data_IF_592213790203
#
_entry.id   IF_592213790203
#
_cell.length_a   1.000
_cell.length_b   1.000
_cell.length_c   1.000
_cell.angle_alpha   90.00
_cell.angle_beta   90.00
_cell.angle_gamma   90.00
#
_symmetry.space_group_name_H-M   'P 1'
#
loop_
_entity.id
_entity.type
_entity.pdbx_description
1 polymer ?
#
# COMPACT_ATOMS: atom_id res chain seq x y z
N UNK A 1 -30.97 59.00 -4.79
CA UNK A 1 -30.30 58.02 -4.06
C UNK A 1 -29.59 57.42 -5.96
N UNK A 2 -28.27 57.35 -5.79
CA UNK A 2 -27.79 56.74 -7.11
C UNK A 2 -26.81 55.89 -6.53
N UNK A 3 -26.65 54.29 -6.13
CA UNK A 3 -25.87 53.34 -5.74
C UNK A 3 -24.64 53.68 -6.39
N UNK A 4 -23.59 53.80 -5.74
CA UNK A 4 -22.68 53.50 -6.43
C UNK A 4 -22.06 52.30 -6.69
N UNK A 5 -21.89 51.25 -7.68
CA UNK A 5 -21.33 50.27 -8.04
C UNK A 5 -20.06 50.17 -8.00
N UNK A 6 -19.51 50.00 -6.49
CA UNK A 6 -17.89 49.13 -6.34
C UNK A 6 -17.69 48.95 -7.29
N UNK A 7 -16.59 49.49 -8.24
CA UNK A 7 -15.29 48.36 -9.65
C UNK A 7 -14.86 47.64 -8.31
N UNK A 8 -15.05 46.40 -9.01
CA UNK A 8 -13.86 45.14 -7.85
C UNK A 8 -12.79 45.97 -8.43
N UNK A 9 -12.07 45.32 -7.60
CA UNK A 9 -10.36 45.82 -8.19
C UNK A 9 -10.23 44.68 -9.13
N UNK A 10 -8.87 45.41 -9.72
CA UNK A 10 -8.58 44.13 -11.13
C UNK A 10 -7.78 42.76 -10.92
N UNK A 11 -7.40 43.00 -9.73
CA UNK A 11 -6.70 41.79 -8.88
C UNK A 11 -7.35 40.70 -8.55
N UNK A 12 -8.62 40.85 -7.96
CA UNK A 12 -9.67 40.50 -8.26
C UNK A 12 -10.17 39.82 -9.10
N UNK A 13 -10.32 40.20 -10.52
CA UNK A 13 -10.54 39.93 -11.55
C UNK A 13 -9.65 39.26 -12.11
N UNK A 14 -8.28 39.34 -12.07
CA UNK A 14 -7.31 38.74 -12.88
C UNK A 14 -7.38 37.24 -12.25
N UNK A 15 -7.65 37.10 -10.58
CA UNK A 15 -7.21 35.87 -9.68
C UNK A 15 -8.92 34.59 -10.31
N UNK A 16 -10.01 35.78 -10.49
CA UNK A 16 -11.01 35.24 -10.95
C UNK A 16 -11.04 34.16 -12.16
N UNK A 17 -10.35 34.86 -13.47
CA UNK A 17 -9.91 34.53 -14.84
C UNK A 17 -9.23 33.67 -14.74
N UNK A 18 -8.43 33.74 -13.99
CA UNK A 18 -7.03 32.15 -13.85
C UNK A 18 -7.56 31.22 -13.11
N UNK A 19 -8.73 31.30 -12.10
CA UNK A 19 -9.08 30.20 -11.30
C UNK A 19 -10.17 29.19 -12.26
N UNK A 20 -11.05 30.58 -13.26
CA UNK A 20 -11.69 29.84 -14.40
C UNK A 20 -11.07 28.93 -15.49
N UNK A 21 -9.66 29.64 -15.92
CA UNK A 21 -9.15 28.88 -17.19
C UNK A 21 -8.19 27.17 -16.62
N UNK A 22 -7.89 27.47 -15.10
CA UNK A 22 -7.75 26.36 -14.61
C UNK A 22 -8.54 25.16 -14.26
N UNK A 23 -9.57 25.30 -13.71
CA UNK A 23 -10.74 24.24 -13.93
C UNK A 23 -11.09 24.02 -15.02
N UNK A 24 -11.70 25.15 -16.24
CA UNK A 24 -11.66 24.47 -17.81
C UNK A 24 -10.47 23.44 -17.85
N UNK A 25 -9.10 23.71 -17.76
CA UNK A 25 -8.57 22.97 -17.95
C UNK A 25 -8.29 21.60 -17.96
N UNK A 26 -8.78 21.63 -16.46
CA UNK A 26 -9.02 20.23 -15.49
C UNK A 26 -10.06 19.13 -15.77
N UNK A 27 -11.13 20.30 -16.28
CA UNK A 27 -12.43 19.73 -17.25
C UNK A 27 -11.97 18.62 -18.72
N UNK A 28 -11.55 19.86 -19.53
CA UNK A 28 -10.55 18.95 -20.75
C UNK A 28 -9.67 18.08 -20.21
N UNK A 29 -8.95 17.68 -19.26
CA UNK A 29 -7.76 17.02 -18.53
C UNK A 29 -8.76 15.57 -18.86
N UNK A 30 -9.77 16.05 -17.89
CA UNK A 30 -10.40 14.48 -17.80
C UNK A 30 -11.42 14.47 -18.68
N UNK A 31 -12.26 14.91 -19.52
CA UNK A 31 -12.83 14.84 -20.37
C UNK A 31 -11.42 13.90 -21.58
N UNK A 32 -10.71 14.12 -21.88
CA UNK A 32 -9.59 13.39 -23.15
C UNK A 32 -9.17 12.55 -22.46
N UNK A 33 -9.15 12.06 -20.82
CA UNK A 33 -8.31 10.88 -20.04
C UNK A 33 -9.76 9.92 -19.95
N UNK A 34 -11.34 10.37 -20.38
CA UNK A 34 -11.78 9.32 -19.97
C UNK A 34 -12.17 8.96 -21.40
N UNK A 35 -11.73 7.51 -21.42
CA UNK A 35 -11.79 7.07 -22.31
C UNK A 35 -13.73 6.49 -22.43
N UNK A 36 -14.51 6.73 -23.79
CA UNK A 36 -16.03 6.87 -23.81
C UNK A 36 -16.37 5.46 -23.39
N UNK A 37 -17.51 5.38 -23.17
CA UNK A 37 -18.27 4.30 -22.52
C UNK A 37 -19.05 3.91 -24.17
N UNK A 38 -18.29 2.87 -24.50
CA UNK A 38 -18.89 2.14 -26.09
C UNK A 38 -20.41 1.98 -25.69
N UNK A 39 -21.19 2.67 -26.94
CA UNK A 39 -22.40 2.86 -26.85
C UNK A 39 -22.61 2.20 -27.75
N UNK A 40 -22.92 0.59 -27.36
CA UNK A 40 -23.72 -0.54 -28.18
C UNK A 40 -25.08 -0.22 -28.05
N UNK A 41 -25.76 0.66 -28.68
CA UNK A 41 -27.28 0.35 -29.12
C UNK A 41 -27.95 1.17 -30.25
N UNK A 42 -27.61 0.54 -31.32
CA UNK A 42 -28.31 1.00 -32.35
C UNK A 42 -28.61 -0.97 -33.35
N UNK A 43 -29.95 -1.22 -33.81
CA UNK A 43 -30.21 -2.83 -34.48
C UNK A 43 -29.48 -2.29 -35.88
N UNK A 44 -28.32 -3.04 -36.59
CA UNK A 44 -27.93 -3.17 -37.34
C UNK A 44 -27.09 -4.75 -37.64
N UNK A 45 -27.33 -5.73 -37.82
CA UNK A 45 -26.42 -6.75 -38.65
C UNK A 45 -25.66 -7.18 -38.57
N UNK A 46 -25.32 -8.38 -38.10
CA UNK A 46 -24.38 -9.27 -37.75
C UNK A 46 -22.76 -9.12 -38.42
N UNK A 47 -21.76 -9.23 -38.22
CA UNK A 47 -20.39 -9.92 -38.79
C UNK A 47 -20.44 -10.65 -37.80
N UNK A 48 -19.72 -12.16 -38.16
CA UNK A 48 -19.30 -12.62 -37.45
C UNK A 48 -17.87 -12.43 -36.65
N UNK A 49 -18.11 -12.50 -35.23
CA UNK A 49 -16.69 -12.12 -34.49
C UNK A 49 -16.59 -13.52 -34.34
N UNK A 50 -14.91 -13.67 -34.66
CA UNK A 50 -14.10 -14.87 -34.06
C UNK A 50 -13.93 -15.05 -32.66
N UNK A 51 -13.57 -16.44 -32.64
CA UNK A 51 -13.66 -16.59 -30.83
C UNK A 51 -11.90 -16.21 -29.74
N UNK A 52 -12.51 -15.36 -29.15
CA UNK A 52 -11.47 -14.80 -28.48
C UNK A 52 -10.85 -13.40 -28.07
N UNK A 53 -11.54 -13.23 -27.37
CA UNK A 53 -11.11 -12.46 -25.89
C UNK A 53 -11.25 -13.14 -25.10
N UNK A 54 -10.28 -13.44 -24.21
CA UNK A 54 -10.13 -13.78 -22.74
C UNK A 54 -10.16 -12.42 -22.23
N UNK A 55 -11.50 -12.42 -21.78
CA UNK A 55 -12.13 -11.73 -20.57
C UNK A 55 -11.30 -12.24 -19.47
N UNK A 56 -10.37 -11.32 -18.55
CA UNK A 56 -9.83 -11.71 -16.90
C UNK A 56 -10.91 -12.26 -16.17
N UNK A 57 -11.19 -13.44 -15.91
CA UNK A 57 -12.10 -13.67 -15.48
C UNK A 57 -11.93 -12.87 -14.24
N UNK A 58 -12.92 -12.44 -13.74
CA UNK A 58 -13.21 -11.23 -12.26
C UNK A 58 -12.78 -11.86 -10.99
N UNK A 59 -11.60 -11.48 -10.71
CA UNK A 59 -11.40 -12.26 -9.26
C UNK A 59 -12.02 -11.94 -8.29
N UNK A 60 -12.17 -13.06 -7.36
CA UNK A 60 -13.44 -12.90 -6.25
C UNK A 60 -12.11 -13.29 -4.72
N UNK A 61 -12.71 -12.42 -4.24
CA UNK A 61 -12.55 -11.99 -2.77
C UNK A 61 -13.13 -12.59 -1.90
N UNK A 62 -12.84 -13.50 -1.77
CA UNK A 62 -14.15 -14.26 -0.72
C UNK A 62 -15.38 -14.99 -1.46
N UNK A 63 -16.43 -14.33 -0.48
CA UNK A 63 -17.84 -14.86 -1.60
C UNK A 63 -18.14 -13.75 -2.93
N UNK A 64 -17.42 -12.83 -2.89
CA UNK A 64 -17.95 -11.51 -3.34
C UNK A 64 -16.60 -10.94 -4.86
N UNK A 65 -16.83 -10.55 -6.21
CA UNK A 65 -16.31 -9.88 -6.66
C UNK A 65 -14.61 -8.96 -5.95
N UNK A 66 -13.59 -8.83 -6.48
CA UNK A 66 -12.59 -8.17 -5.91
C UNK A 66 -12.78 -6.80 -6.30
N UNK A 67 -12.25 -5.90 -5.66
CA UNK A 67 -11.87 -4.27 -5.58
C UNK A 67 -10.43 -3.79 -5.70
N UNK A 68 -10.28 -3.08 -6.51
CA UNK A 68 -8.85 -2.49 -6.27
C UNK A 68 -9.17 -1.28 -5.17
N UNK A 69 -8.22 -1.60 -3.78
CA UNK A 69 -8.00 -0.79 -3.15
C UNK A 69 -6.28 0.40 -3.19
N UNK A 70 -5.49 -0.34 -3.69
CA UNK A 70 -4.16 0.72 -4.03
C UNK A 70 -3.76 0.13 -5.41
N UNK A 71 -2.82 0.68 -6.47
CA UNK A 71 -2.67 0.26 -6.84
C UNK A 71 -1.19 1.05 -7.64
N UNK A 72 -0.03 1.19 -7.82
CA UNK A 72 1.52 1.32 -8.00
C UNK A 72 2.24 0.79 -8.68
N UNK A 73 3.01 1.52 -9.23
CA UNK A 73 4.57 1.10 -9.89
C UNK A 73 5.63 0.88 -8.93
N UNK A 74 6.29 -0.53 -9.40
CA UNK A 74 7.52 -0.85 -8.70
C UNK A 74 8.82 -1.33 -10.26
N UNK A 75 9.32 -0.56 -10.40
CA UNK A 75 10.62 -1.22 -11.41
C UNK A 75 10.08 -1.03 -12.93
N UNK A 76 8.68 -0.38 -13.04
CA UNK A 76 8.20 -0.10 -14.60
C UNK A 76 6.91 -1.20 -14.83
N UNK A 77 6.69 -2.20 -13.32
CA UNK A 77 5.70 -3.10 -13.17
C UNK A 77 4.72 -2.91 -12.32
N UNK A 78 3.17 -2.68 -13.21
CA UNK A 78 2.33 -2.31 -12.13
C UNK A 78 2.00 -3.29 -11.12
N UNK A 79 1.28 -3.28 -9.63
CA UNK A 79 1.42 -3.52 -8.71
C UNK A 79 -0.68 -3.19 -8.12
N UNK A 80 -1.31 -3.59 -7.84
CA UNK A 80 -2.47 -3.94 -7.67
C UNK A 80 -3.19 -4.50 -6.24
N UNK A 81 -3.41 -4.12 -5.24
CA UNK A 81 -4.02 -4.45 -3.90
C UNK A 81 -5.45 -4.65 -4.34
N UNK A 82 -6.38 -5.97 -4.20
CA UNK A 82 -7.40 -6.00 -4.69
C UNK A 82 -8.03 -6.83 -3.58
N UNK A 83 -9.42 -6.25 -2.95
CA UNK A 83 -9.81 -7.20 -2.07
C UNK A 83 -11.32 -7.11 -2.09
N UNK A 84 -12.12 -7.73 -0.63
CA UNK A 84 -13.41 -7.45 -0.68
C UNK A 84 -14.04 -6.18 -0.33
N UNK A 85 -15.15 -6.17 -0.13
CA UNK A 85 -15.60 -4.89 0.12
C UNK A 85 -15.13 -4.57 2.01
N UNK A 86 -14.67 -5.32 2.39
CA UNK A 86 -14.83 -5.23 4.15
C UNK A 86 -13.01 -4.81 4.10
N UNK A 87 -12.32 -5.72 2.83
CA UNK A 87 -10.93 -5.58 3.44
C UNK A 87 -10.76 -6.97 3.65
N UNK A 88 -11.33 -8.06 4.13
CA UNK A 88 -11.52 -9.23 4.89
C UNK A 88 -10.56 -10.48 4.33
N UNK A 89 -10.60 -10.43 2.91
CA UNK A 89 -9.76 -11.13 1.70
C UNK A 89 -9.13 -10.31 0.68
N UNK A 90 -8.22 -10.83 0.58
CA UNK A 90 -7.38 -10.00 -0.85
C UNK A 90 -6.40 -10.51 -1.44
N UNK A 91 -6.06 -10.11 -2.33
CA UNK A 91 -5.05 -10.52 -2.95
C UNK A 91 -4.16 -9.46 -4.04
N UNK A 92 -3.04 -9.81 -4.56
CA UNK A 92 -1.95 -9.07 -4.91
C UNK A 92 -1.76 -9.38 -6.25
N UNK A 93 -2.04 -8.47 -7.03
CA UNK A 93 -1.94 -8.74 -8.64
C UNK A 93 -0.20 -8.30 -8.93
N UNK A 94 0.43 -8.57 -9.77
CA UNK A 94 1.91 -7.86 -10.22
C UNK A 94 1.79 -8.06 -11.60
N UNK A 95 2.34 -7.17 -12.74
CA UNK A 95 2.28 -7.46 -13.85
C UNK A 95 0.31 -7.45 -14.46
N UNK A 96 0.14 -7.38 -16.27
CA UNK A 96 -0.86 -7.34 -16.51
C UNK A 96 -0.88 -9.03 -17.18
N UNK A 97 -0.84 -10.10 -16.51
CA UNK A 97 -0.67 -11.23 -16.74
C UNK A 97 -1.71 -11.57 -15.46
N UNK A 98 -2.32 -12.85 -15.32
CA UNK A 98 -3.32 -13.48 -14.10
C UNK A 98 -2.67 -14.48 -13.72
N UNK A 99 -1.57 -14.87 -14.15
CA UNK A 99 -0.54 -15.46 -13.25
C UNK A 99 0.29 -15.16 -12.34
N UNK A 100 0.33 -14.04 -12.11
CA UNK A 100 0.94 -13.27 -10.79
C UNK A 100 -0.10 -12.48 -10.20
N UNK A 101 -0.91 -13.20 -9.80
CA UNK A 101 -2.04 -12.87 -8.55
C UNK A 101 -2.07 -13.61 -7.40
N UNK A 102 -1.54 -13.44 -6.02
CA UNK A 102 -1.33 -13.83 -5.05
C UNK A 102 -2.17 -13.46 -4.16
N UNK A 103 -2.56 -15.00 -3.48
CA UNK A 103 -3.75 -15.10 -2.60
C UNK A 103 -2.87 -14.10 -0.96
N UNK A 104 -3.41 -13.34 -0.78
CA UNK A 104 -2.78 -13.12 1.27
C UNK A 104 -3.27 -13.51 2.29
N UNK A 105 -1.95 -14.45 2.96
CA UNK A 105 -2.14 -15.34 4.15
C UNK A 105 -2.68 -14.71 5.28
N UNK A 106 -1.96 -13.59 5.18
CA UNK A 106 -3.14 -12.20 6.29
C UNK A 106 -4.43 -12.33 6.35
N UNK A 107 -5.00 -12.17 5.32
CA UNK A 107 -6.12 -12.52 4.95
C UNK A 107 -7.06 -13.24 5.71
N UNK A 108 -6.49 -14.76 5.97
CA UNK A 108 -7.13 -15.70 6.57
C UNK A 108 -6.43 -15.73 8.24
N UNK A 109 -5.95 -14.61 8.50
CA UNK A 109 -5.45 -14.52 9.88
C UNK A 109 -6.38 -13.29 10.49
N UNK A 110 -7.65 -12.71 9.33
CA UNK A 110 -8.17 -11.90 10.11
C UNK A 110 -7.69 -10.62 10.38
N UNK A 111 -6.85 -10.41 9.24
CA UNK A 111 -6.41 -8.88 8.94
C UNK A 111 -7.44 -8.21 7.98
N UNK A 112 -7.22 -6.70 8.36
CA UNK A 112 -8.63 -5.93 6.96
C UNK A 112 -7.41 -5.25 6.50
N UNK A 113 -7.57 -5.19 5.22
CA UNK A 113 -6.89 -4.07 4.33
C UNK A 113 -7.39 -2.69 3.79
N UNK A 114 -7.00 -1.80 3.52
CA UNK A 114 -7.18 -0.61 3.16
C UNK A 114 -6.79 -0.30 1.96
N UNK A 115 -6.83 1.22 1.57
CA UNK A 115 -6.28 1.79 0.84
C UNK A 115 -4.91 2.22 1.32
N UNK A 116 -4.32 2.24 2.18
CA UNK A 116 -3.11 2.40 2.43
C UNK A 116 -2.33 1.16 3.03
N UNK A 117 -2.67 0.17 2.62
CA UNK A 117 -2.13 -1.11 3.11
C UNK A 117 -0.99 -1.76 1.97
N UNK A 118 -1.34 -1.11 0.77
CA UNK A 118 -0.12 -1.37 -0.19
C UNK A 118 1.21 -0.64 0.14
N UNK A 119 2.66 -1.19 -0.47
CA UNK A 119 3.60 -0.04 -0.03
C UNK A 119 4.43 -0.67 -0.90
N UNK A 120 5.19 -0.55 -2.05
CA UNK A 120 6.55 -1.34 -2.91
C UNK A 120 7.51 -0.14 -3.05
N UNK A 121 8.39 -0.46 -2.67
CA UNK A 121 9.89 -0.12 -2.95
C UNK A 121 10.59 -0.82 -4.22
N UNK A 122 11.12 0.01 -5.16
CA UNK A 122 12.05 -0.70 -6.34
C UNK A 122 13.48 -0.82 -5.76
N UNK A 123 13.94 -1.61 -6.17
CA UNK A 123 16.23 -2.02 -5.68
C UNK A 123 16.31 -2.72 -7.05
N UNK A 124 17.44 -3.01 -6.60
CA UNK A 124 18.09 -4.58 -7.11
C UNK A 124 17.30 -5.35 -6.69
N UNK A 125 16.27 -5.49 -5.57
CA UNK A 125 15.67 -6.37 -5.74
C UNK A 125 14.48 -5.72 -5.42
N UNK A 126 13.11 -5.82 -5.83
CA UNK A 126 11.95 -5.12 -5.66
C UNK A 126 11.46 -5.49 -4.49
N UNK A 127 10.21 -4.98 -3.73
CA UNK A 127 9.39 -5.48 -2.80
C UNK A 127 8.39 -4.60 -2.68
N UNK A 128 6.88 -5.54 -2.31
CA UNK A 128 5.63 -5.08 -1.72
C UNK A 128 5.67 -5.25 -0.28
N UNK A 129 4.95 -4.67 0.47
CA UNK A 129 4.66 -5.41 1.64
C UNK A 129 2.98 -4.92 1.66
N UNK A 130 2.47 -5.72 2.39
CA UNK A 130 1.33 -5.29 2.23
C UNK A 130 0.61 -5.81 3.68
N UNK A 131 0.21 -4.90 3.92
CA UNK A 131 -0.25 -4.64 5.37
C UNK A 131 -1.61 -4.46 5.84
N UNK A 132 -2.16 -5.62 6.86
CA UNK A 132 -3.71 -5.51 7.44
C UNK A 132 -3.54 -5.20 8.63
N UNK A 133 -4.47 -4.60 8.99
CA UNK A 133 -4.50 -4.40 10.86
C UNK A 133 -6.23 -5.42 11.37
N UNK A 134 -4.93 -5.68 12.28
CA UNK A 134 -6.09 -6.40 13.25
C UNK A 134 -6.27 -6.29 15.08
N UNK A 135 -7.17 -6.55 15.82
CA UNK A 135 -7.22 -6.37 17.25
C UNK A 135 -5.60 -6.51 17.89
N UNK A 136 -5.18 -5.54 18.10
CA UNK A 136 -4.25 -5.41 19.07
C UNK A 136 -2.44 -5.27 18.47
N UNK A 137 -3.10 -5.15 16.84
CA UNK A 137 -1.78 -4.98 16.41
C UNK A 137 -1.57 -4.91 14.86
N UNK A 138 -0.74 -5.55 14.06
CA UNK A 138 -1.01 -5.56 12.53
C UNK A 138 -0.33 -6.46 11.73
N UNK A 139 -0.61 -7.26 11.26
CA UNK A 139 -0.06 -8.32 10.02
C UNK A 139 0.71 -7.90 8.75
N UNK A 140 2.20 -7.93 8.52
CA UNK A 140 2.60 -7.70 6.91
C UNK A 140 2.77 -9.03 6.52
N UNK A 141 2.50 -9.07 5.10
CA UNK A 141 2.96 -10.00 3.59
C UNK A 141 3.91 -9.80 3.03
N UNK A 142 5.19 -10.23 2.27
CA UNK A 142 6.13 -9.58 1.31
C UNK A 142 6.03 -10.27 0.20
N UNK A 143 5.79 -9.22 -0.78
CA UNK A 143 5.75 -10.23 -2.32
C UNK A 143 7.73 -9.84 -2.76
N UNK A 144 8.02 -10.57 -3.01
CA UNK A 144 9.87 -10.20 -3.62
C UNK A 144 10.07 -10.41 -4.80
N UNK A 145 10.60 -9.70 -5.82
CA UNK A 145 11.12 -9.91 -7.12
C UNK A 145 12.31 -9.88 -7.45
N UNK A 146 12.59 -11.56 -7.88
CA UNK A 146 14.17 -11.66 -8.00
C UNK A 146 13.82 -12.24 -9.50
N UNK A 147 14.96 -11.84 -10.14
CA UNK A 147 15.45 -11.83 -11.63
C UNK A 147 14.71 -11.92 -12.44
N UNK A 148 13.56 -11.24 -12.26
CA UNK A 148 12.17 -10.63 -13.13
C UNK A 148 10.65 -11.52 -12.44
N UNK A 149 10.66 -12.53 -11.71
CA UNK A 149 9.60 -12.96 -11.15
C UNK A 149 9.34 -12.83 -9.52
N UNK A 150 8.23 -12.35 -9.27
CA UNK A 150 7.48 -12.23 -8.22
C UNK A 150 7.00 -13.19 -7.24
N UNK A 151 7.22 -13.46 -5.98
CA UNK A 151 6.98 -14.11 -5.11
C UNK A 151 6.67 -13.85 -4.00
N UNK A 152 5.26 -14.27 -3.40
CA UNK A 152 5.76 -14.37 -1.79
C UNK A 152 6.55 -15.04 -1.29
N UNK A 153 7.06 -14.00 -0.12
CA UNK A 153 8.15 -15.19 0.91
C UNK A 153 7.20 -15.68 1.99
N UNK A 154 5.84 -16.41 2.14
CA UNK A 154 4.92 -17.31 2.38
C UNK A 154 5.07 -17.30 4.45
N UNK A 155 5.93 -16.47 4.73
CA UNK A 155 5.74 -15.86 5.89
C UNK A 155 4.99 -14.11 6.74
N UNK A 156 4.03 -14.13 7.29
CA UNK A 156 3.45 -13.52 7.94
C UNK A 156 4.50 -12.57 9.11
N UNK A 157 4.20 -11.26 8.73
CA UNK A 157 5.20 -10.73 9.79
C UNK A 157 4.03 -9.79 10.47
N UNK A 158 4.23 -10.01 12.35
CA UNK A 158 2.87 -9.15 12.84
C UNK A 158 4.09 -8.25 14.10
N UNK A 159 3.30 -7.49 14.13
CA UNK A 159 3.48 -5.80 14.55
C UNK A 159 2.78 -5.34 15.60
N UNK A 160 3.08 -5.83 16.81
CA UNK A 160 2.07 -5.60 17.65
C UNK A 160 2.24 -3.88 18.81
N UNK A 161 2.48 -3.56 18.23
CA UNK A 161 2.92 -1.82 18.39
C UNK A 161 2.28 -1.18 16.97
N UNK A 162 1.78 -1.61 16.02
CA UNK A 162 0.47 -1.27 15.09
C UNK A 162 1.83 -0.95 13.34
N UNK A 163 2.79 -0.87 13.02
CA UNK A 163 3.37 -0.58 12.26
C UNK A 163 4.54 -1.66 11.72
N UNK A 164 4.33 -1.40 10.26
CA UNK A 164 5.34 -2.41 9.59
C UNK A 164 5.59 -1.44 8.26
N UNK A 165 6.95 -1.23 7.71
CA UNK A 165 7.34 0.07 6.46
C UNK A 165 8.36 -1.06 5.76
N UNK A 166 8.57 -0.98 4.53
CA UNK A 166 9.83 -1.08 3.78
C UNK A 166 10.13 0.30 4.25
N UNK A 167 12.14 0.12 3.87
CA UNK A 167 13.08 1.22 4.04
C UNK A 167 13.84 0.65 3.54
N UNK A 168 14.48 1.30 3.15
CA UNK A 168 16.68 0.70 2.47
C UNK A 168 17.54 1.03 3.57
N UNK A 169 17.18 0.49 4.57
CA UNK A 169 18.11 0.63 6.07
C UNK A 169 19.61 0.53 6.18
N UNK A 170 20.52 -0.71 5.26
CA UNK A 170 21.97 -0.43 5.35
C UNK A 170 22.11 0.43 3.71
N UNK A 171 21.22 0.76 3.00
CA UNK A 171 21.63 1.50 2.16
C UNK A 171 22.26 0.23 0.73
N UNK A 172 22.21 -1.05 1.03
CA UNK A 172 22.33 -1.88 0.00
C UNK A 172 21.70 -1.87 -1.67
N UNK A 173 20.98 -1.00 -1.72
CA UNK A 173 19.52 -0.75 -2.64
C UNK A 173 18.25 -2.15 -2.98
N UNK A 174 18.68 -2.56 -1.73
CA UNK A 174 17.64 -3.36 -1.48
C UNK A 174 16.65 -2.87 -0.22
N UNK A 175 15.20 -2.90 -0.35
CA UNK A 175 14.21 -2.51 1.19
C UNK A 175 14.32 -3.51 2.15
N UNK A 176 14.38 -3.31 3.53
CA UNK A 176 14.10 -3.89 4.39
C UNK A 176 13.03 -3.92 5.44
N UNK A 177 12.73 -5.08 5.59
CA UNK A 177 11.37 -4.94 6.53
C UNK A 177 11.46 -4.46 8.12
N UNK A 178 10.72 -3.18 8.09
CA UNK A 178 10.90 -2.47 9.68
C UNK A 178 9.93 -2.34 10.14
N UNK A 179 9.91 -3.82 11.34
CA UNK A 179 8.24 -3.83 11.97
C UNK A 179 9.18 -3.04 13.96
N UNK A 180 7.58 -2.68 14.27
CA UNK A 180 7.84 -1.81 15.35
C UNK A 180 7.13 -2.85 16.24
N UNK A 181 7.69 -3.43 17.50
CA UNK A 181 6.97 -4.26 18.72
C UNK A 181 7.17 -3.59 20.02
N UNK A 182 6.66 -4.10 21.02
CA UNK A 182 7.18 -4.39 22.31
C UNK A 182 7.90 -5.40 22.58
N UNK A 183 8.91 -4.65 23.53
CA UNK A 183 9.49 -5.86 23.90
C UNK A 183 9.22 -6.16 25.28
N UNK A 184 8.65 -7.58 25.54
CA UNK A 184 7.50 -7.91 26.57
C UNK A 184 8.17 -9.37 26.57
N UNK A 185 9.20 -9.95 27.11
CA UNK A 185 10.07 -11.01 27.63
C UNK A 185 8.47 -11.88 28.47
N UNK A 186 8.74 -13.04 27.71
CA UNK A 186 7.91 -13.81 28.59
C UNK A 186 6.21 -13.48 28.78
N UNK A 187 6.05 -12.64 27.78
CA UNK A 187 4.32 -12.10 27.39
C UNK A 187 3.98 -12.28 26.32
N UNK A 188 2.32 -12.60 25.89
CA UNK A 188 2.25 -13.28 24.27
C UNK A 188 2.17 -11.63 23.80
N UNK A 189 2.53 -10.90 22.84
CA UNK A 189 2.34 -9.84 22.16
C UNK A 189 0.88 -9.90 21.76
N UNK A 190 0.81 -8.28 21.53
CA UNK A 190 -0.57 -7.65 21.32
C UNK A 190 -1.66 -7.95 22.79
N UNK A 191 -1.16 -8.45 24.17
CA UNK A 191 -1.75 -8.43 25.40
C UNK A 191 -1.83 -6.81 26.31
N UNK A 192 -2.74 -6.59 27.16
CA UNK A 192 -2.81 -5.77 27.56
C UNK A 192 -1.29 -5.46 28.39
N UNK A 193 -0.52 -6.93 29.18
CA UNK A 193 0.60 -6.71 30.31
C UNK A 193 1.40 -6.17 28.63
N UNK A 194 1.47 -6.87 27.32
CA UNK A 194 2.76 -6.70 26.51
C UNK A 194 2.50 -4.85 26.22
N UNK A 195 1.32 -4.61 26.16
CA UNK A 195 1.07 -3.34 25.38
C UNK A 195 1.64 -2.00 26.46
N UNK A 196 1.87 -2.67 27.51
CA UNK A 196 2.49 -1.50 28.73
C UNK A 196 4.19 -1.32 28.28
N UNK A 197 4.91 -2.40 27.62
CA UNK A 197 5.90 -2.62 27.75
C UNK A 197 6.50 -1.10 27.06
N UNK A 198 8.42 -0.86 26.78
CA UNK A 198 8.60 -0.38 25.56
C UNK A 198 8.58 -1.02 24.32
N UNK A 199 8.62 -0.33 23.20
CA UNK A 199 8.95 -0.37 21.99
C UNK A 199 10.10 0.04 21.50
N UNK A 200 10.51 -0.94 20.15
CA UNK A 200 11.44 -0.92 19.51
C UNK A 200 11.28 -1.42 17.87
N UNK A 201 12.09 -0.91 17.11
CA UNK A 201 12.23 -1.28 16.01
C UNK A 201 13.06 -2.04 15.62
N UNK A 202 12.56 -3.60 15.07
CA UNK A 202 13.09 -4.49 14.23
C UNK A 202 13.20 -4.37 12.97
N UNK A 203 14.25 -4.54 12.34
CA UNK A 203 14.72 -5.15 11.12
C UNK A 203 14.94 -6.49 10.54
N UNK A 204 14.25 -6.54 9.16
CA UNK A 204 14.48 -7.54 8.34
C UNK A 204 15.32 -7.32 7.35
N UNK A 205 16.28 -8.42 6.54
CA UNK A 205 16.76 -8.01 5.62
C UNK A 205 15.22 -9.08 4.79
N UNK A 206 15.04 -8.81 3.03
CA UNK A 206 14.08 -9.64 2.42
C UNK A 206 14.77 -11.65 2.67
N UNK A 207 15.70 -11.74 3.02
CA UNK A 207 16.34 -12.98 3.55
C UNK A 207 15.32 -13.75 4.53
N UNK A 208 14.84 -12.57 5.44
CA UNK A 208 14.19 -13.06 6.70
C UNK A 208 15.25 -12.47 7.47
N UNK A 209 16.68 -12.64 7.56
CA UNK A 209 17.74 -12.08 8.44
C UNK A 209 17.55 -10.77 9.42
N UNK A 210 17.55 -11.22 10.29
CA UNK A 210 17.19 -9.96 11.42
C UNK A 210 18.91 -8.55 11.39
N UNK A 211 18.85 -8.09 10.35
CA UNK A 211 19.46 -6.73 10.78
C UNK A 211 19.97 -5.96 11.74
N UNK A 212 18.83 -6.06 12.77
CA UNK A 212 19.24 -5.42 14.03
C UNK A 212 17.34 -4.65 14.67
N UNK A 213 17.94 -4.17 15.59
CA UNK A 213 16.98 -3.59 16.57
C UNK A 213 17.49 -1.67 17.12
N UNK A 214 16.53 -1.13 17.04
CA UNK A 214 16.51 -0.14 17.53
C UNK A 214 17.03 -0.08 18.96
N UNK A 215 17.41 1.24 19.67
CA UNK A 215 17.11 1.52 20.97
C UNK A 215 15.86 1.46 21.48
N UNK A 216 15.41 1.07 22.81
CA UNK A 216 13.92 0.77 22.95
C UNK A 216 13.55 2.31 23.65
N UNK A 217 12.55 2.50 23.45
CA UNK A 217 11.71 4.07 23.82
C UNK A 217 10.16 3.26 24.41
N UNK A 218 9.58 4.10 25.02
CA UNK A 218 8.35 4.04 26.09
C UNK A 218 7.17 4.36 25.19
N UNK A 219 7.50 4.97 24.39
CA UNK A 219 6.09 4.72 23.02
C UNK A 219 6.62 5.05 21.67
N UNK A 220 5.66 4.80 20.89
CA UNK A 220 6.14 4.30 19.61
C UNK A 220 6.35 5.84 18.65
N UNK A 221 5.65 6.84 19.37
CA UNK A 221 5.45 8.67 18.91
C UNK A 221 7.35 8.72 18.77
N UNK A 222 8.13 8.32 19.94
CA UNK A 222 9.44 8.47 19.69
C UNK A 222 10.40 8.00 18.97
N UNK A 223 9.71 7.05 17.79
CA UNK A 223 10.85 6.37 16.62
C UNK A 223 10.72 7.49 15.80
N UNK A 224 11.47 7.54 15.58
CA UNK A 224 11.71 8.87 14.16
C UNK A 224 10.88 8.12 12.95
N UNK A 225 10.01 8.94 12.57
CA UNK A 225 9.42 8.98 10.88
C UNK A 225 8.15 8.57 11.46
N UNK A 226 7.35 8.08 12.64
CA UNK A 226 6.39 7.30 13.15
C UNK A 226 5.14 8.29 12.43
N UNK A 227 4.28 7.50 12.11
CA UNK A 227 3.79 5.56 12.00
C UNK A 227 5.27 5.34 10.56
N UNK A 228 5.44 5.72 9.94
CA UNK A 228 6.53 5.32 8.99
C UNK A 228 7.85 5.44 9.33
N UNK A 229 8.06 4.24 10.08
CA UNK A 229 9.50 4.58 11.02
C UNK A 229 10.73 4.10 9.88
N UNK A 230 11.59 5.43 9.89
CA UNK A 230 12.82 5.53 9.72
C UNK A 230 13.74 5.12 10.14
N UNK A 231 14.89 3.88 9.71
CA UNK A 231 16.06 3.35 10.78
C UNK A 231 16.59 3.78 10.03
N UNK A 232 18.34 3.90 10.45
CA UNK A 232 19.39 4.13 10.13
C UNK A 232 20.32 3.12 10.52
N UNK A 233 21.00 2.35 9.66
CA UNK A 233 22.14 1.16 10.11
C UNK A 233 22.77 1.09 11.27
N UNK A 234 23.42 3.10 11.97
CA UNK A 234 23.96 3.37 12.97
C UNK A 234 23.20 3.29 14.09
N UNK A 235 21.68 3.11 14.24
CA UNK A 235 20.93 2.62 15.29
C UNK A 235 20.57 1.30 15.24
N UNK A 236 21.17 0.41 14.67
CA UNK A 236 20.77 -1.12 14.95
C UNK A 236 21.92 -1.55 16.30
N UNK A 237 21.32 -2.35 16.75
CA UNK A 237 22.05 -3.04 17.50
C UNK A 237 21.85 -4.73 17.97
N UNK A 238 22.45 -5.33 18.08
CA UNK A 238 21.97 -6.76 18.72
C UNK A 238 20.44 -6.73 19.08
N UNK A 239 19.25 -7.38 18.59
CA UNK A 239 18.11 -7.26 19.15
C UNK A 239 17.93 -8.37 20.38
N UNK A 240 17.01 -8.00 21.59
CA UNK A 240 17.24 -8.52 22.56
C UNK A 240 16.91 -10.05 22.56
N UNK A 241 16.95 -11.11 22.90
CA UNK A 241 16.77 -12.51 23.09
C UNK A 241 14.73 -12.46 23.71
N UNK A 242 14.41 -12.69 22.56
CA UNK A 242 12.70 -12.83 22.59
C UNK A 242 12.70 -13.90 23.94
#
# INVERSE_FOLDING_TARGET
MGTSLKRAPRSALLTALLAALVTAAALVAVVVLRSPPSQDGAPGTAPVAAPGTDQPTATTCGSGPCRELAAMTVGGTPVSLLADATGGWGHVRVGAKPDTEFELAISGMGAKLAANSLQCIAGTTSACLVRGTVSGGAFGELLIESNGVWRDFGQPYFADAGTLSLDDVDQDGRPDLVLVRHECPGSTPGTPTCQAAPVLAEVYQLSGDILGCTRKVTSPSQLRGWPEVQVRRSELSTCPSS
#
